data_IF_085260951795
#
_entry.id   IF_085260951795
#
_cell.length_a   1.000
_cell.length_b   1.000
_cell.length_c   1.000
_cell.angle_alpha   90.00
_cell.angle_beta   90.00
_cell.angle_gamma   90.00
#
_symmetry.space_group_name_H-M   'P 1'
#
loop_
_entity.id
_entity.type
_entity.pdbx_description
1 polymer ?
#
# COMPACT_ATOMS: atom_id res chain seq x y z
N UNK A 1 -19.14 16.65 13.85
CA UNK A 1 -17.67 15.24 13.72
C UNK A 1 -17.96 15.33 12.05
N UNK A 2 -16.78 15.60 12.01
CA UNK A 2 -16.26 15.59 10.40
C UNK A 2 -16.76 14.39 9.85
N UNK A 3 -17.95 13.85 8.89
CA UNK A 3 -17.41 12.80 8.42
C UNK A 3 -16.63 12.27 7.85
N UNK A 4 -15.64 11.66 8.07
CA UNK A 4 -14.65 11.41 7.64
C UNK A 4 -14.86 10.06 6.54
N UNK A 5 -14.39 10.06 5.58
CA UNK A 5 -14.65 9.12 4.43
C UNK A 5 -13.92 8.14 4.77
N UNK A 6 -14.20 6.71 5.18
CA UNK A 6 -13.22 6.18 5.78
C UNK A 6 -12.10 5.18 5.11
N UNK A 7 -12.29 5.73 3.05
CA UNK A 7 -11.37 5.21 1.80
C UNK A 7 -10.10 6.07 1.92
N UNK A 8 -10.48 7.24 1.85
CA UNK A 8 -8.70 8.01 2.06
C UNK A 8 -8.24 8.40 2.95
N UNK A 9 -8.57 7.83 4.15
CA UNK A 9 -7.80 7.22 5.38
C UNK A 9 -7.08 5.74 5.69
N UNK A 10 -7.97 4.97 4.74
CA UNK A 10 -7.16 3.98 4.77
C UNK A 10 -6.19 4.02 3.16
N UNK A 11 -6.27 4.31 2.34
CA UNK A 11 -5.47 4.83 1.15
C UNK A 11 -4.56 5.88 1.38
N UNK A 12 -4.16 6.91 2.70
CA UNK A 12 -3.16 7.30 3.24
C UNK A 12 -2.61 6.32 4.28
N UNK A 13 -2.50 5.33 4.90
CA UNK A 13 -2.60 4.64 5.72
C UNK A 13 -1.57 3.41 4.65
N UNK A 14 -2.35 3.07 4.17
CA UNK A 14 -1.58 1.93 3.18
C UNK A 14 -0.22 2.47 2.82
N UNK A 15 -0.33 3.63 2.24
CA UNK A 15 0.23 4.54 1.36
C UNK A 15 1.99 4.70 2.02
N UNK A 16 1.87 4.94 3.74
CA UNK A 16 2.96 5.11 4.23
C UNK A 16 3.76 4.23 4.55
N UNK A 17 2.93 3.19 5.45
CA UNK A 17 3.27 1.67 5.55
C UNK A 17 4.48 1.51 4.74
N UNK A 18 5.47 0.73 4.92
CA UNK A 18 6.53 -0.03 4.93
C UNK A 18 6.27 -1.66 4.55
N UNK A 19 4.81 -1.93 5.81
CA UNK A 19 4.93 -3.56 5.97
C UNK A 19 3.59 -3.99 5.66
N UNK A 20 2.83 -4.97 5.19
CA UNK A 20 1.44 -5.42 5.49
C UNK A 20 0.81 -4.90 6.83
N UNK A 21 -0.20 -4.48 6.68
CA UNK A 21 -1.03 -3.61 7.69
C UNK A 21 -2.13 -5.18 8.06
N UNK A 22 -2.48 -5.25 8.94
CA UNK A 22 -3.59 -6.35 9.24
C UNK A 22 -4.70 -5.93 9.58
N UNK A 23 -6.13 -6.29 9.30
CA UNK A 23 -7.26 -6.01 9.55
C UNK A 23 -7.62 -5.36 10.90
N UNK A 24 -7.16 -6.61 12.08
CA UNK A 24 -7.17 -6.23 13.18
C UNK A 24 -6.03 -5.35 14.03
N UNK A 25 -5.20 -4.43 13.11
CA UNK A 25 -4.29 -3.14 13.70
C UNK A 25 -5.39 -1.89 13.08
N UNK A 26 -6.03 -2.43 11.78
CA UNK A 26 -6.79 -1.42 11.56
C UNK A 26 -7.79 -1.10 11.98
N UNK A 27 -8.75 -1.76 12.79
CA UNK A 27 -9.85 -1.98 13.59
C UNK A 27 -9.65 -1.45 14.89
N UNK A 28 -8.02 -1.38 15.45
CA UNK A 28 -7.60 -0.82 16.77
C UNK A 28 -7.23 0.47 16.72
N UNK A 29 -7.18 0.88 15.63
CA UNK A 29 -6.55 2.41 15.32
C UNK A 29 -7.38 3.09 14.81
N UNK A 30 -8.71 2.40 14.32
CA UNK A 30 -10.13 2.99 14.13
C UNK A 30 -11.08 2.65 14.39
N UNK A 31 -11.14 3.20 15.73
CA UNK A 31 -12.44 2.82 16.57
C UNK A 31 -13.88 3.19 16.48
N UNK A 32 -13.84 4.27 15.34
CA UNK A 32 -15.01 4.96 14.92
C UNK A 32 -15.70 3.59 13.79
N UNK A 33 -14.80 2.97 13.13
CA UNK A 33 -15.31 1.96 11.84
C UNK A 33 -15.61 0.55 12.46
N UNK A 34 -16.37 -0.03 12.04
CA UNK A 34 -16.53 -1.17 12.01
C UNK A 34 -16.10 -2.11 11.12
N UNK A 35 -15.31 -3.32 11.46
CA UNK A 35 -14.31 -4.48 10.22
C UNK A 35 -14.78 -4.17 9.19
N UNK A 36 -16.58 -4.62 9.05
CA UNK A 36 -16.96 -4.32 8.04
C UNK A 36 -16.97 -3.09 6.78
N UNK A 37 -16.95 -1.95 7.38
CA UNK A 37 -16.62 -0.48 6.84
C UNK A 37 -14.94 -0.69 6.61
N UNK A 38 -14.59 -1.26 7.12
CA UNK A 38 -12.79 -1.38 6.91
C UNK A 38 -12.55 -1.99 5.44
N UNK A 39 -13.51 -3.69 5.79
CA UNK A 39 -13.24 -4.15 4.80
C UNK A 39 -13.87 -3.95 3.53
N UNK A 40 -14.96 -3.23 3.60
CA UNK A 40 -15.26 -2.63 2.16
C UNK A 40 -14.66 -1.41 1.87
N UNK A 41 -13.96 -0.39 2.78
CA UNK A 41 -13.36 0.82 2.10
C UNK A 41 -11.79 -0.13 1.33
N UNK A 42 -11.38 -1.47 2.10
CA UNK A 42 -10.15 -2.28 1.60
C UNK A 42 -10.66 -2.25 -0.35
N UNK A 43 -11.44 -2.90 0.29
CA UNK A 43 -12.51 -3.50 -1.57
C UNK A 43 -12.48 -2.58 -2.44
N UNK A 44 -12.80 -1.30 -1.99
CA UNK A 44 -12.88 0.04 -2.96
C UNK A 44 -11.99 0.06 -3.76
N UNK A 45 -10.74 0.40 -2.24
CA UNK A 45 -8.88 1.03 -3.18
C UNK A 45 -8.88 -0.38 -4.09
N UNK A 46 -9.02 -1.33 -3.58
CA UNK A 46 -8.56 -3.01 -4.92
C UNK A 46 -9.06 -2.31 -6.28
N UNK A 47 -10.63 -2.61 -6.06
CA UNK A 47 -11.41 -1.97 -7.01
C UNK A 47 -10.92 -1.01 -8.05
N UNK A 48 -10.45 0.32 -7.22
CA UNK A 48 -9.91 1.55 -8.28
C UNK A 48 -8.94 1.25 -8.53
N UNK A 49 -7.20 0.80 -7.64
CA UNK A 49 -6.14 0.53 -8.12
C UNK A 49 -6.37 -0.85 -8.90
N UNK A 50 -7.01 -1.69 -8.97
CA UNK A 50 -6.97 -3.00 -9.74
C UNK A 50 -7.04 -2.59 -11.18
N UNK A 51 -7.53 -1.71 -11.67
CA UNK A 51 -7.39 -0.69 -12.96
C UNK A 51 -6.05 -0.43 -13.49
N UNK A 52 -6.42 -1.32 -15.08
CA UNK A 52 -5.14 -0.66 -16.19
C UNK A 52 -3.85 -0.25 -15.94
N UNK A 53 -4.65 1.02 -16.20
CA UNK A 53 -4.01 2.19 -16.34
C UNK A 53 -3.47 2.98 -14.23
N UNK A 54 -3.82 2.10 -13.54
CA UNK A 54 -2.72 2.08 -12.36
C UNK A 54 -1.76 1.38 -12.58
N UNK A 55 -0.48 1.68 -11.91
CA UNK A 55 1.11 1.52 -11.70
C UNK A 55 0.95 0.36 -10.19
N UNK A 56 0.38 0.98 -9.43
CA UNK A 56 0.26 -0.01 -8.13
C UNK A 56 -0.76 -0.60 -7.91
N UNK A 57 -0.88 -1.90 -6.77
CA UNK A 57 -2.08 -2.84 -6.30
C UNK A 57 -2.41 -2.81 -5.03
N UNK A 58 -2.97 -2.63 -4.42
CA UNK A 58 -3.72 -3.06 -3.06
C UNK A 58 -3.47 -4.60 -2.37
N UNK A 59 -2.99 -5.24 -2.59
CA UNK A 59 -2.58 -6.20 -2.59
C UNK A 59 -2.95 -7.47 -0.92
N UNK A 60 -3.34 -8.53 -0.32
CA UNK A 60 -3.08 -9.17 0.36
C UNK A 60 -2.14 -10.30 0.44
N UNK A 61 -1.12 -10.16 1.49
CA UNK A 61 -0.12 -11.03 1.99
C UNK A 61 0.38 -11.16 3.73
N UNK A 62 0.44 -12.45 3.61
CA UNK A 62 1.13 -12.64 5.17
C UNK A 62 -0.28 -12.33 5.88
N UNK A 63 -1.54 -12.52 5.76
CA UNK A 63 -2.74 -11.78 6.49
C UNK A 63 -3.07 -10.03 6.68
N UNK A 64 -2.29 -9.33 5.72
CA UNK A 64 -2.30 -7.83 5.88
C UNK A 64 -2.95 -7.72 4.64
N UNK A 65 -2.61 -5.98 4.29
CA UNK A 65 -3.16 -5.13 3.37
C UNK A 65 -1.79 -4.52 2.90
N UNK A 66 -0.95 -4.15 1.55
CA UNK A 66 -0.38 -3.77 1.27
C UNK A 66 -0.01 -2.91 -0.25
N UNK A 67 0.07 -1.44 -0.16
CA UNK A 67 0.38 -0.98 -1.90
C UNK A 67 1.88 -1.44 -2.52
N UNK A 68 1.41 -2.35 -3.68
CA UNK A 68 2.40 -2.93 -4.55
C UNK A 68 2.80 -2.53 -6.03
N UNK A 69 3.90 -2.67 -6.44
CA UNK A 69 4.00 -2.24 -8.20
C UNK A 69 3.59 -3.10 -8.29
N UNK A 70 2.71 -3.27 -9.83
CA UNK A 70 2.31 -4.30 -10.46
C UNK A 70 3.37 -5.41 -11.03
N UNK A 71 3.15 -6.43 -11.44
CA UNK A 71 4.14 -7.00 -12.20
C UNK A 71 4.78 -6.81 -13.28
N UNK A 72 3.56 -6.07 -14.40
CA UNK A 72 3.26 -5.70 -15.54
C UNK A 72 4.88 -4.83 -15.60
N UNK A 73 5.29 -3.75 -14.37
CA UNK A 73 6.11 -2.79 -14.54
C UNK A 73 7.03 -2.99 -13.68
N UNK A 74 7.57 -4.57 -13.17
CA UNK A 74 8.42 -4.99 -12.80
C UNK A 74 9.97 -4.74 -13.11
N UNK A 75 10.46 -4.51 -14.55
CA UNK A 75 11.43 -4.06 -15.47
C UNK A 75 11.43 -2.48 -15.00
N UNK A 76 11.05 -1.95 -15.09
CA UNK A 76 11.15 -0.12 -14.39
C UNK A 76 11.49 -0.57 -13.38
N UNK A 77 10.41 -1.23 -12.30
CA UNK A 77 11.29 -0.87 -10.72
C UNK A 77 12.29 -1.56 -10.50
N UNK A 78 12.30 -2.81 -11.69
CA UNK A 78 14.23 -3.30 -11.19
C UNK A 78 15.46 -2.25 -11.69
N UNK A 79 14.75 -1.50 -12.48
CA UNK A 79 16.09 -0.52 -13.14
C UNK A 79 16.04 0.67 -11.85
N UNK A 80 15.30 0.60 -11.27
CA UNK A 80 15.12 1.91 -10.09
C UNK A 80 16.00 1.46 -9.07
N UNK A 81 15.95 0.02 -8.60
CA UNK A 81 16.28 -0.59 -7.28
C UNK A 81 18.13 -0.59 -7.74
N UNK A 82 18.43 -1.66 -9.16
CA UNK A 82 19.84 -1.35 -9.62
C UNK A 82 20.67 -0.35 -9.71
N UNK A 83 19.40 1.09 -9.66
CA UNK A 83 20.40 2.23 -10.27
C UNK A 83 20.87 3.31 -8.43
N UNK A 84 19.54 2.59 -7.34
CA UNK A 84 20.16 3.01 -6.19
C UNK A 84 21.53 2.20 -5.32
N UNK A 85 21.45 1.02 -5.96
CA UNK A 85 22.22 -0.04 -5.27
C UNK A 85 23.79 0.20 -5.51
N UNK A 86 24.23 0.93 -7.16
CA UNK A 86 25.23 1.11 -7.34
C UNK A 86 25.58 2.25 -6.67
N UNK A 87 24.93 3.89 -6.53
CA UNK A 87 25.10 4.58 -6.00
C UNK A 87 26.06 4.71 -4.08
N UNK A 88 24.86 3.72 -3.29
CA UNK A 88 25.49 3.47 -2.06
C UNK A 88 26.62 2.29 -2.29
N UNK A 89 27.06 1.70 -3.20
CA UNK A 89 28.24 0.99 -3.04
C UNK A 89 29.11 2.08 -3.08
N UNK A 90 29.10 2.98 -4.19
CA UNK A 90 30.07 4.10 -4.61
C UNK A 90 30.75 4.77 -3.58
N UNK A 91 29.46 5.16 -2.86
CA UNK A 91 29.28 5.96 -1.49
C UNK A 91 30.14 5.31 -0.28
N UNK A 92 30.15 4.26 -0.14
CA UNK A 92 30.74 3.52 0.87
C UNK A 92 32.50 2.67 0.55
N UNK A 93 32.89 2.55 -0.75
CA UNK A 93 33.98 2.94 -1.55
C UNK A 93 35.04 4.09 -0.75
N UNK A 94 34.37 5.48 -0.69
CA UNK A 94 35.19 6.64 -0.51
C UNK A 94 35.23 7.15 1.21
#
# INVERSE_FOLDING_TARGET
MDNFEIKPILESLFFISDSPIRLETLAEILPEFNKEAILEGIRQIQAEYGDPSRGIELTEIAGGYQFRTKPSWAGWVNRLKKAKAVKLSQAALE
#
